data_IF_521361439774
#
_entry.id   IF_521361439774
#
_cell.length_a   1.000
_cell.length_b   1.000
_cell.length_c   1.000
_cell.angle_alpha   90.00
_cell.angle_beta   90.00
_cell.angle_gamma   90.00
#
_symmetry.space_group_name_H-M   'P 1'
#
loop_
_entity.id
_entity.type
_entity.pdbx_description
1 polymer ?
#
# COMPACT_ATOMS: atom_id res chain seq x y z
N UNK A 1 23.93 10.67 -90.04
CA UNK A 1 24.20 10.34 -88.92
C UNK A 1 24.93 10.49 -87.47
N UNK A 2 26.25 11.13 -87.91
CA UNK A 2 27.16 11.50 -86.87
C UNK A 2 26.80 12.28 -85.62
N UNK A 3 25.53 13.40 -85.74
CA UNK A 3 25.13 14.47 -85.10
C UNK A 3 24.31 13.56 -84.08
N UNK A 4 23.55 12.65 -84.36
CA UNK A 4 22.22 12.15 -83.98
C UNK A 4 22.89 11.10 -82.46
N UNK A 5 23.95 10.28 -82.97
CA UNK A 5 24.77 9.75 -82.38
C UNK A 5 25.96 10.08 -81.04
N UNK A 6 26.22 11.87 -81.25
CA UNK A 6 26.23 12.43 -80.12
C UNK A 6 25.47 12.79 -79.08
N UNK A 7 24.33 12.83 -79.52
CA UNK A 7 23.66 13.58 -79.12
C UNK A 7 23.28 12.18 -78.21
N UNK A 8 22.60 10.71 -78.15
CA UNK A 8 22.81 9.71 -77.47
C UNK A 8 23.68 9.46 -76.30
N UNK A 9 25.02 9.57 -77.76
CA UNK A 9 26.20 9.43 -76.26
C UNK A 9 26.37 10.59 -75.19
N UNK A 10 25.68 11.92 -75.53
CA UNK A 10 25.76 12.79 -74.70
C UNK A 10 24.73 12.63 -73.20
N UNK A 11 23.68 12.26 -74.33
CA UNK A 11 22.41 12.14 -72.75
C UNK A 11 22.77 10.74 -72.45
N UNK A 12 23.80 9.61 -72.68
CA UNK A 12 24.45 8.42 -72.28
C UNK A 12 25.07 9.15 -71.28
N UNK A 13 26.28 9.73 -70.92
CA UNK A 13 27.14 10.55 -70.50
C UNK A 13 26.53 11.21 -69.15
N UNK A 14 25.26 11.82 -69.37
CA UNK A 14 24.74 13.02 -68.36
C UNK A 14 23.69 12.03 -67.96
N UNK A 15 23.32 11.29 -67.86
CA UNK A 15 22.30 10.37 -67.39
C UNK A 15 23.29 9.03 -66.26
N UNK A 16 24.33 8.95 -67.20
CA UNK A 16 25.48 7.44 -66.26
C UNK A 16 25.97 8.90 -65.22
N UNK A 17 26.57 9.97 -64.88
CA UNK A 17 27.04 11.24 -64.02
C UNK A 17 25.34 10.83 -62.77
N UNK A 18 24.52 11.67 -63.58
CA UNK A 18 23.71 11.70 -62.74
C UNK A 18 22.99 10.25 -61.73
N UNK A 19 23.32 9.39 -62.42
CA UNK A 19 22.77 8.13 -61.63
C UNK A 19 23.84 7.83 -60.69
N UNK A 20 24.97 8.28 -61.16
CA UNK A 20 26.55 8.06 -60.09
C UNK A 20 26.05 8.75 -59.05
N UNK A 21 25.59 10.28 -59.32
CA UNK A 21 25.70 10.92 -57.99
C UNK A 21 24.41 10.74 -57.09
N UNK A 22 23.53 10.66 -57.94
CA UNK A 22 22.03 10.17 -57.30
C UNK A 22 22.97 8.23 -56.16
N UNK A 23 23.50 8.02 -56.46
CA UNK A 23 23.79 6.18 -55.64
C UNK A 23 24.68 6.94 -54.34
N UNK A 24 25.78 7.84 -55.24
CA UNK A 24 26.94 8.29 -54.07
C UNK A 24 26.19 8.92 -53.26
N UNK A 25 25.22 9.91 -52.97
CA UNK A 25 24.07 10.25 -52.45
C UNK A 25 23.53 9.28 -51.51
N UNK A 26 22.80 8.25 -52.32
CA UNK A 26 21.96 7.81 -51.36
C UNK A 26 22.98 6.83 -50.43
N UNK A 27 23.97 6.54 -50.82
CA UNK A 27 24.95 5.68 -49.89
C UNK A 27 25.57 7.01 -48.96
N UNK A 28 25.66 7.61 -48.68
CA UNK A 28 26.18 8.70 -48.19
C UNK A 28 25.09 8.75 -46.81
N UNK A 29 23.69 9.14 -47.39
CA UNK A 29 22.35 9.30 -47.17
C UNK A 29 22.46 8.02 -46.02
N UNK A 30 22.94 6.83 -46.31
CA UNK A 30 22.18 5.78 -46.12
C UNK A 30 23.18 5.15 -44.96
N UNK A 31 24.91 5.84 -44.63
CA UNK A 31 25.52 6.12 -44.20
C UNK A 31 25.43 6.91 -42.73
N UNK A 32 25.05 7.75 -42.68
CA UNK A 32 24.52 9.02 -42.25
C UNK A 32 23.52 8.28 -41.21
N UNK A 33 22.64 8.21 -41.67
CA UNK A 33 20.79 7.64 -41.25
C UNK A 33 21.88 6.07 -40.51
N UNK A 34 21.98 5.19 -40.98
CA UNK A 34 22.60 4.52 -39.73
C UNK A 34 23.79 4.92 -38.77
N UNK A 35 24.49 5.79 -38.80
CA UNK A 35 25.25 6.37 -37.40
C UNK A 35 24.26 6.91 -36.37
N UNK A 36 23.52 7.86 -37.12
CA UNK A 36 22.21 8.86 -36.43
C UNK A 36 21.86 7.55 -35.51
N UNK A 37 20.99 6.13 -35.99
CA UNK A 37 20.55 5.60 -35.42
C UNK A 37 21.41 4.81 -34.40
N UNK A 38 22.58 3.94 -34.88
CA UNK A 38 23.19 3.95 -33.88
C UNK A 38 24.03 4.43 -32.36
N UNK A 39 23.97 6.18 -32.79
CA UNK A 39 23.99 7.13 -31.74
C UNK A 39 22.65 6.98 -31.01
N UNK A 40 21.45 6.86 -31.36
CA UNK A 40 19.95 7.06 -30.73
C UNK A 40 20.24 5.94 -29.91
N UNK A 41 19.89 4.62 -30.38
CA UNK A 41 20.42 3.25 -30.03
C UNK A 41 21.15 3.17 -28.45
N UNK A 42 22.58 3.83 -28.73
CA UNK A 42 23.35 4.41 -27.48
C UNK A 42 22.96 4.86 -26.56
N UNK A 43 22.52 6.20 -27.01
CA UNK A 43 21.95 6.87 -26.06
C UNK A 43 20.58 6.72 -25.16
N UNK A 44 19.63 5.91 -25.85
CA UNK A 44 19.00 5.14 -25.17
C UNK A 44 18.75 4.03 -24.55
N UNK A 45 20.28 3.38 -24.72
CA UNK A 45 20.75 2.30 -23.89
C UNK A 45 21.51 2.59 -22.81
N UNK A 46 22.00 3.86 -22.82
CA UNK A 46 22.35 4.45 -21.46
C UNK A 46 21.42 5.11 -20.46
N UNK A 47 20.61 5.82 -21.06
CA UNK A 47 19.42 6.33 -20.54
C UNK A 47 18.95 5.39 -19.31
N UNK A 48 18.77 4.22 -20.26
CA UNK A 48 17.69 3.05 -19.82
C UNK A 48 18.78 2.18 -18.63
N UNK A 49 19.94 2.63 -18.76
CA UNK A 49 20.99 1.92 -17.52
C UNK A 49 20.87 2.92 -16.20
N UNK A 50 21.05 3.99 -16.62
CA UNK A 50 20.68 4.98 -15.79
C UNK A 50 19.71 4.97 -14.86
N UNK A 51 18.17 4.63 -15.38
CA UNK A 51 17.13 4.23 -14.53
C UNK A 51 16.92 3.07 -14.19
N UNK A 52 17.76 2.11 -14.66
CA UNK A 52 18.13 1.08 -13.91
C UNK A 52 18.89 0.99 -12.71
N UNK A 53 19.74 2.16 -12.97
CA UNK A 53 20.63 2.38 -11.71
C UNK A 53 19.97 2.88 -10.78
N UNK A 54 19.09 3.96 -10.75
CA UNK A 54 18.16 4.67 -10.13
C UNK A 54 17.47 4.05 -9.25
N UNK A 55 16.47 3.11 -10.17
CA UNK A 55 15.51 2.21 -9.80
C UNK A 55 16.62 1.11 -9.00
N UNK A 56 17.82 1.00 -8.71
CA UNK A 56 18.41 0.06 -7.72
C UNK A 56 18.60 0.47 -6.44
N UNK A 57 18.90 2.15 -6.48
CA UNK A 57 19.08 2.74 -5.15
C UNK A 57 17.96 2.91 -4.62
N UNK A 58 16.74 2.98 -5.28
CA UNK A 58 15.46 3.15 -4.10
C UNK A 58 15.22 1.79 -4.02
N UNK A 59 15.71 0.66 -4.72
CA UNK A 59 15.33 -0.67 -3.59
C UNK A 59 16.01 -0.68 -2.65
N UNK A 60 17.49 -0.62 -2.38
CA UNK A 60 18.39 -0.56 -1.59
C UNK A 60 18.39 0.38 0.11
N UNK A 61 17.29 1.68 -0.77
CA UNK A 61 16.85 2.62 0.03
C UNK A 61 15.93 3.80 -0.56
N UNK A 62 14.40 3.12 0.07
CA UNK A 62 13.17 4.05 -0.61
C UNK A 62 13.68 5.48 0.01
N UNK A 63 14.05 5.92 1.07
CA UNK A 63 14.00 7.32 1.01
C UNK A 63 15.55 8.05 0.06
N UNK A 64 16.35 7.41 -0.41
CA UNK A 64 17.02 7.57 -1.38
C UNK A 64 16.47 9.07 -1.64
N UNK A 65 17.27 9.85 -1.75
CA UNK A 65 17.18 11.50 -2.83
C UNK A 65 18.39 11.70 -3.91
N UNK A 66 19.75 11.16 -2.89
CA UNK A 66 20.70 11.83 -3.99
C UNK A 66 20.68 10.81 -5.26
N UNK A 67 20.71 11.69 -6.51
CA UNK A 67 20.90 11.62 -7.62
C UNK A 67 22.13 10.99 -8.17
N UNK A 68 22.51 10.88 -9.53
CA UNK A 68 23.82 10.82 -10.03
C UNK A 68 23.69 11.86 -10.72
N UNK A 69 24.85 12.91 -10.93
CA UNK A 69 25.02 13.58 -12.14
C UNK A 69 26.50 13.14 -13.07
N UNK A 70 26.47 13.60 -14.37
CA UNK A 70 27.50 13.58 -15.11
C UNK A 70 28.75 12.55 -14.82
N UNK A 71 27.79 11.20 -14.81
CA UNK A 71 28.39 9.67 -15.00
C UNK A 71 28.63 9.08 -15.70
N UNK A 72 30.13 8.63 -16.56
CA UNK A 72 30.26 8.00 -18.05
C UNK A 72 29.91 6.61 -17.81
N UNK A 73 29.10 6.09 -19.14
CA UNK A 73 28.74 4.78 -19.14
C UNK A 73 29.00 5.12 -20.67
N UNK A 74 29.61 3.48 -21.11
CA UNK A 74 29.54 2.99 -22.38
C UNK A 74 29.88 4.53 -23.65
N UNK A 75 31.22 5.78 -23.18
CA UNK A 75 31.32 6.43 -24.15
C UNK A 75 30.36 7.92 -23.91
N UNK A 76 29.28 7.46 -23.14
CA UNK A 76 28.34 8.91 -23.30
C UNK A 76 28.14 8.72 -21.64
N UNK A 77 27.19 10.27 -21.42
CA UNK A 77 27.16 10.34 -20.00
C UNK A 77 25.75 10.44 -19.80
N UNK A 78 25.54 10.18 -17.99
CA UNK A 78 24.03 10.63 -17.38
C UNK A 78 23.85 10.52 -16.70
N UNK A 79 22.63 11.51 -16.54
CA UNK A 79 22.37 11.97 -14.89
C UNK A 79 21.27 11.57 -14.56
N UNK A 80 20.51 11.14 -13.14
CA UNK A 80 19.15 10.85 -12.65
C UNK A 80 18.98 11.36 -11.55
N UNK A 81 18.01 11.50 -11.41
CA UNK A 81 17.57 12.54 -9.89
C UNK A 81 16.31 11.79 -9.75
N UNK A 82 15.48 11.94 -8.55
CA UNK A 82 14.57 11.54 -7.83
C UNK A 82 13.59 12.70 -7.51
N UNK A 83 12.27 12.47 -7.87
CA UNK A 83 11.38 13.58 -7.16
C UNK A 83 10.13 13.01 -7.06
N UNK A 84 9.55 13.64 -5.72
CA UNK A 84 8.25 13.47 -5.11
C UNK A 84 7.70 14.77 -5.02
N UNK A 85 6.32 14.43 -4.23
CA UNK A 85 5.38 15.46 -4.12
C UNK A 85 5.74 16.79 -3.75
N UNK A 86 7.12 17.20 -2.57
CA UNK A 86 7.76 17.88 -2.18
C UNK A 86 8.46 19.02 -3.46
N UNK A 87 8.81 18.29 -4.23
CA UNK A 87 9.11 18.92 -5.38
C UNK A 87 8.42 18.72 -6.10
N UNK A 88 7.60 18.17 -6.70
CA UNK A 88 6.48 18.44 -8.05
C UNK A 88 5.04 17.64 -7.30
N UNK A 89 4.11 18.89 -6.97
CA UNK A 89 3.02 18.78 -6.47
C UNK A 89 1.94 17.86 -6.66
N UNK A 90 2.09 17.66 -8.48
CA UNK A 90 1.40 16.73 -8.91
C UNK A 90 1.50 15.22 -8.62
N UNK A 91 2.32 15.01 -8.38
CA UNK A 91 2.60 13.72 -7.89
C UNK A 91 1.56 13.15 -6.58
N UNK A 92 1.12 12.19 -6.33
CA UNK A 92 0.80 11.73 -5.35
C UNK A 92 1.42 11.66 -4.08
N UNK A 93 1.25 11.37 -3.04
CA UNK A 93 1.93 11.51 -1.65
C UNK A 93 2.86 10.11 -1.69
N UNK A 94 2.40 9.38 -2.77
CA UNK A 94 3.18 7.48 -2.56
C UNK A 94 3.78 7.32 -3.69
N UNK A 95 4.05 8.61 -4.83
CA UNK A 95 4.43 8.41 -5.85
C UNK A 95 6.36 8.91 -5.87
N UNK A 96 7.07 8.44 -6.39
CA UNK A 96 7.89 8.93 -6.85
C UNK A 96 8.45 8.55 -8.59
N UNK A 97 8.77 10.03 -8.56
CA UNK A 97 9.52 9.76 -10.54
C UNK A 97 10.69 9.91 -10.18
N UNK A 98 10.91 8.93 -11.60
CA UNK A 98 12.65 8.66 -11.82
C UNK A 98 12.41 9.45 -12.94
N UNK A 99 13.90 10.81 -13.49
CA UNK A 99 14.03 11.39 -14.30
C UNK A 99 15.31 11.13 -14.68
N UNK A 100 15.79 10.43 -15.58
CA UNK A 100 17.25 9.51 -16.58
C UNK A 100 17.35 10.14 -17.63
N UNK A 101 18.76 11.07 -17.60
CA UNK A 101 19.01 11.85 -19.23
C UNK A 101 19.90 11.49 -19.16
N UNK A 102 20.23 10.96 -20.31
CA UNK A 102 21.88 10.69 -21.04
C UNK A 102 21.86 11.57 -22.52
N UNK A 103 23.65 11.57 -22.57
CA UNK A 103 23.93 11.97 -23.83
C UNK A 103 25.45 11.33 -24.18
N UNK A 104 24.85 11.49 -25.71
CA UNK A 104 26.12 10.52 -26.73
C UNK A 104 26.44 11.35 -27.56
N UNK A 105 27.54 11.36 -28.40
CA UNK A 105 27.84 12.31 -28.83
C UNK A 105 27.26 13.39 -28.92
N UNK A 106 26.12 14.03 -30.17
CA UNK A 106 25.12 14.98 -30.01
C UNK A 106 23.44 15.06 -29.67
N UNK A 107 23.65 13.85 -29.48
CA UNK A 107 22.18 12.81 -29.31
C UNK A 107 22.11 13.14 -27.61
N UNK A 108 20.84 13.38 -27.27
CA UNK A 108 20.25 13.05 -25.93
C UNK A 108 19.04 12.37 -25.98
N UNK A 109 18.99 11.46 -24.44
CA UNK A 109 17.79 10.76 -24.10
C UNK A 109 17.10 10.72 -22.75
N UNK A 110 15.88 11.00 -22.36
CA UNK A 110 15.22 10.85 -21.52
C UNK A 110 14.38 9.43 -21.23
N UNK A 111 14.25 9.03 -19.87
CA UNK A 111 13.96 7.91 -19.29
C UNK A 111 13.55 8.21 -18.59
N UNK A 112 11.89 8.58 -18.42
CA UNK A 112 11.06 8.34 -17.06
C UNK A 112 9.90 7.34 -16.84
N UNK A 113 10.67 7.18 -15.03
CA UNK A 113 9.57 5.68 -14.50
C UNK A 113 9.07 6.27 -13.16
N UNK A 114 8.12 6.30 -13.27
CA UNK A 114 6.54 6.67 -12.30
C UNK A 114 6.70 5.51 -11.36
N UNK A 115 6.86 5.62 -10.02
CA UNK A 115 6.91 4.56 -9.15
C UNK A 115 5.58 4.65 -8.11
N UNK A 116 5.05 3.80 -7.30
CA UNK A 116 4.06 3.95 -6.13
C UNK A 116 5.07 3.09 -5.18
N UNK A 117 4.83 3.54 -3.85
CA UNK A 117 4.93 2.88 -2.46
C UNK A 117 3.47 2.58 -1.90
N UNK A 118 2.75 1.40 -2.64
CA UNK A 118 1.55 1.35 -1.99
C UNK A 118 1.32 1.02 -0.20
N UNK A 119 0.57 1.58 0.36
CA UNK A 119 0.21 1.58 1.68
C UNK A 119 -0.26 0.03 1.76
N UNK A 120 -0.36 -0.14 2.95
CA UNK A 120 -0.97 -1.62 3.21
C UNK A 120 -2.56 -1.52 3.51
N UNK A 121 -2.95 0.00 3.42
CA UNK A 121 -4.23 0.06 3.82
C UNK A 121 -5.57 -0.22 2.98
N UNK A 122 -4.51 -0.67 1.45
CA UNK A 122 -5.36 -1.24 -0.10
C UNK A 122 -6.16 -2.33 0.24
N UNK A 123 -5.50 -3.15 1.58
CA UNK A 123 -6.44 -4.60 1.37
C UNK A 123 -7.47 -4.16 2.29
N UNK A 124 -8.39 -4.73 2.11
CA UNK A 124 -9.73 -4.91 2.57
C UNK A 124 -9.36 -6.41 3.64
N UNK A 125 -7.99 -7.09 3.64
CA UNK A 125 -7.71 -8.16 4.11
C UNK A 125 -6.36 -8.61 3.36
N UNK A 126 -5.92 -8.61 4.73
CA UNK A 126 -4.31 -9.01 4.53
C UNK A 126 -4.26 -9.44 6.09
N UNK A 127 -3.32 -11.00 6.16
CA UNK A 127 -2.63 -11.57 6.51
C UNK A 127 -1.07 -12.28 6.53
N UNK A 128 -0.63 -12.27 7.22
CA UNK A 128 0.95 -12.49 7.07
C UNK A 128 0.92 -14.27 7.68
N UNK A 129 -0.16 -15.03 8.48
CA UNK A 129 -0.28 -15.98 9.16
C UNK A 129 -1.85 -16.21 9.05
N UNK A 130 -2.60 -17.24 8.70
CA UNK A 130 -4.02 -17.22 8.64
C UNK A 130 -4.20 -17.97 10.13
N UNK A 131 -2.90 -19.25 10.29
CA UNK A 131 -3.32 -19.99 12.23
C UNK A 131 -4.22 -20.73 11.57
N UNK A 132 -5.25 -21.63 12.52
CA UNK A 132 -6.12 -22.06 12.51
C UNK A 132 -8.03 -21.78 12.43
N UNK A 133 -7.93 -21.08 11.77
CA UNK A 133 -9.05 -20.06 11.51
C UNK A 133 -9.51 -20.18 9.98
N UNK A 134 -11.23 -20.17 10.17
CA UNK A 134 -11.50 -21.16 8.63
C UNK A 134 -12.14 -19.48 8.30
N UNK A 135 -12.39 -19.57 6.65
CA UNK A 135 -13.73 -18.53 5.95
C UNK A 135 -14.64 -19.73 5.69
N UNK A 136 -15.88 -19.37 6.26
CA UNK A 136 -17.07 -20.54 6.17
C UNK A 136 -18.13 -19.47 5.14
N UNK A 137 -19.01 -20.50 4.86
CA UNK A 137 -20.44 -19.80 3.97
C UNK A 137 -20.37 -18.88 4.96
N UNK A 138 -21.44 -17.93 4.19
CA UNK A 138 -21.48 -16.37 4.61
C UNK A 138 -20.68 -15.40 4.84
N UNK A 139 -19.28 -15.78 4.86
CA UNK A 139 -18.04 -14.76 4.86
C UNK A 139 -17.61 -14.35 3.52
N UNK A 140 -18.76 -13.01 3.41
CA UNK A 140 -18.27 -12.56 2.16
C UNK A 140 -17.13 -11.36 1.85
N UNK A 141 -16.15 -11.25 1.43
CA UNK A 141 -14.88 -10.12 1.61
C UNK A 141 -15.46 -9.30 0.10
N UNK A 142 -15.10 -7.77 -0.02
CA UNK A 142 -15.68 -7.26 -1.18
C UNK A 142 -14.27 -6.36 -1.52
N UNK A 143 -13.35 -6.85 -1.08
CA UNK A 143 -11.78 -5.97 -1.84
C UNK A 143 -10.74 -6.57 -1.83
N UNK A 144 -9.66 -6.26 -2.06
CA UNK A 144 -8.31 -7.10 -2.32
C UNK A 144 -7.43 -7.50 -1.08
N UNK A 145 -7.52 -9.24 -1.17
CA UNK A 145 -7.31 -10.32 -0.03
C UNK A 145 -6.41 -10.78 -0.24
N UNK A 146 -5.40 -10.94 0.74
CA UNK A 146 -3.91 -11.44 0.85
C UNK A 146 -3.16 -12.56 1.73
N UNK A 147 -2.68 -13.44 1.95
CA UNK A 147 -2.22 -13.92 2.88
C UNK A 147 -0.58 -14.37 2.74
N UNK A 148 0.28 -14.22 3.67
CA UNK A 148 1.29 -15.36 3.26
C UNK A 148 1.90 -16.60 3.43
N UNK A 149 0.33 -17.25 3.76
CA UNK A 149 0.63 -18.58 4.02
C UNK A 149 -0.59 -19.09 3.04
N UNK A 150 -1.26 -19.73 3.45
CA UNK A 150 -2.43 -20.37 2.68
C UNK A 150 -3.79 -19.96 3.69
N UNK A 151 -4.48 -20.02 2.48
CA UNK A 151 -6.65 -19.92 3.10
C UNK A 151 -6.89 -21.14 3.59
N UNK A 152 -7.68 -21.44 4.46
CA UNK A 152 -8.53 -22.66 5.30
C UNK A 152 -9.84 -22.14 4.52
N UNK A 153 -10.53 -23.15 4.39
CA UNK A 153 -12.07 -22.99 3.71
C UNK A 153 -12.67 -23.74 4.00
N UNK A 154 -14.53 -23.34 4.46
CA UNK A 154 -15.20 -24.73 4.58
C UNK A 154 -16.53 -23.93 3.83
N UNK A 155 -17.41 -24.89 3.00
CA UNK A 155 -18.40 -24.51 2.28
C UNK A 155 -18.28 -23.03 1.46
N UNK A 156 -18.76 -22.05 1.12
CA UNK A 156 -18.52 -21.34 -0.18
C UNK A 156 -18.75 -20.33 0.45
N UNK A 157 -17.71 -19.56 1.28
CA UNK A 157 -17.33 -17.97 0.83
C UNK A 157 -17.05 -17.21 0.27
N UNK A 158 -17.11 -16.15 -0.14
CA UNK A 158 -17.19 -15.46 -2.02
C UNK A 158 -16.46 -14.09 -1.54
N UNK A 159 -15.33 -14.14 -2.32
CA UNK A 159 -14.69 -13.08 -2.76
C UNK A 159 -14.91 -11.99 -3.97
N UNK A 160 -15.70 -10.95 -3.92
CA UNK A 160 -15.72 -10.45 -4.85
C UNK A 160 -13.93 -9.04 -5.26
N UNK A 161 -13.23 -9.14 -4.38
CA UNK A 161 -12.06 -8.63 -4.93
C UNK A 161 -10.90 -9.85 -5.17
N UNK A 162 -9.70 -8.86 -5.66
CA UNK A 162 -8.91 -9.82 -5.84
C UNK A 162 -8.21 -11.19 -4.70
N UNK A 163 -8.07 -12.13 -4.53
CA UNK A 163 -7.08 -13.24 -3.74
C UNK A 163 -6.02 -13.79 -4.37
N UNK A 164 -5.53 -13.83 -3.38
CA UNK A 164 -3.59 -13.95 -3.66
C UNK A 164 -3.38 -14.18 -2.04
N UNK A 165 -2.34 -15.43 -2.41
CA UNK A 165 -1.75 -15.95 -1.60
C UNK A 165 0.05 -16.19 -1.95
N UNK A 166 1.27 -16.19 -1.07
CA UNK A 166 2.13 -16.81 -1.06
C UNK A 166 2.39 -18.21 -0.98
N UNK A 167 2.03 -18.63 -0.19
CA UNK A 167 2.01 -20.27 0.16
C UNK A 167 0.62 -21.04 -0.73
N UNK A 168 1.14 -22.47 -1.26
CA UNK A 168 -0.14 -23.06 -1.69
C UNK A 168 -0.27 -23.86 -0.79
N UNK A 169 -1.79 -24.87 -0.30
CA UNK A 169 -1.07 -25.30 0.44
C UNK A 169 -1.16 -26.81 0.52
N UNK A 170 -1.18 -26.96 -0.81
CA UNK A 170 -0.12 -28.57 -1.42
C UNK A 170 -0.49 -28.61 -2.73
N UNK A 171 0.18 -29.73 -3.62
CA UNK A 171 0.23 -29.48 -4.92
C UNK A 171 -1.69 -29.86 -5.73
N UNK A 172 -2.28 -30.48 -4.40
CA UNK A 172 -4.10 -30.72 -5.28
C UNK A 172 -4.21 -29.28 -5.24
N UNK A 173 -4.65 -28.59 -4.11
CA UNK A 173 -5.16 -27.47 -3.77
C UNK A 173 -4.63 -26.22 -3.41
N UNK A 174 -4.75 -25.17 -3.61
CA UNK A 174 -4.38 -23.92 -3.07
C UNK A 174 -4.41 -23.45 -1.99
N UNK A 175 -5.58 -23.80 -1.23
CA UNK A 175 -6.41 -23.44 0.14
C UNK A 175 -6.63 -24.92 0.70
N UNK A 176 -6.44 -24.76 2.12
CA UNK A 176 -7.21 -25.93 2.68
C UNK A 176 -8.49 -26.21 2.81
N UNK A 177 -8.89 -27.48 2.46
CA UNK A 177 -10.44 -27.91 2.71
C UNK A 177 -10.96 -28.24 3.99
N UNK A 178 -12.49 -28.10 4.45
CA UNK A 178 -13.28 -28.54 5.25
C UNK A 178 -12.95 -30.09 5.44
N UNK A 179 -12.83 -30.66 6.66
CA UNK A 179 -13.04 -32.51 6.27
C UNK A 179 -14.57 -32.14 6.39
N UNK A 180 -15.62 -31.06 7.01
CA UNK A 180 -16.79 -31.50 7.05
C UNK A 180 -17.70 -30.90 6.31
N UNK A 181 -17.77 -30.92 5.44
CA UNK A 181 -18.39 -30.17 3.71
C UNK A 181 -17.91 -30.42 2.82
N UNK A 182 -18.52 -30.05 1.74
CA UNK A 182 -17.75 -29.51 0.71
C UNK A 182 -17.37 -27.98 0.73
N UNK A 183 -16.40 -27.56 0.23
CA UNK A 183 -15.64 -27.07 0.08
C UNK A 183 -15.42 -26.06 -1.58
N UNK A 184 -16.68 -24.61 -1.67
CA UNK A 184 -16.61 -24.50 -3.06
C UNK A 184 -16.63 -22.52 -2.64
N UNK A 185 -15.21 -22.60 -2.66
CA UNK A 185 -15.56 -20.79 -2.65
C UNK A 185 -15.33 -20.24 -3.61
N UNK A 186 -15.88 -19.09 -3.77
CA UNK A 186 -16.66 -18.41 -5.03
C UNK A 186 -15.50 -17.25 -5.27
N UNK A 187 -14.53 -16.80 -6.26
CA UNK A 187 -13.89 -15.68 -6.63
C UNK A 187 -14.11 -14.90 -7.66
N UNK A 188 -14.96 -13.95 -7.32
CA UNK A 188 -15.89 -13.20 -8.61
C UNK A 188 -14.36 -12.25 -8.84
N UNK A 189 -13.45 -11.93 -8.27
CA UNK A 189 -12.19 -11.35 -8.43
C UNK A 189 -11.26 -11.30 -8.95
N UNK A 190 -11.20 -12.74 -9.37
CA UNK A 190 -10.23 -13.52 -9.61
C UNK A 190 -8.99 -14.32 -8.71
N UNK A 191 -8.19 -14.83 -8.69
CA UNK A 191 -7.04 -15.62 -7.95
C UNK A 191 -5.65 -15.34 -8.46
N UNK A 192 -4.52 -15.58 -7.46
CA UNK A 192 -3.26 -15.49 -7.87
C UNK A 192 -2.44 -16.26 -6.70
N UNK A 193 -2.12 -17.74 -6.93
CA UNK A 193 -1.59 -18.37 -6.07
C UNK A 193 0.30 -18.49 -5.81
N UNK A 194 0.84 -18.69 -5.21
CA UNK A 194 2.41 -18.66 -5.04
C UNK A 194 3.02 -17.16 -5.39
N UNK A 195 2.73 -16.30 -5.33
CA UNK A 195 2.97 -14.87 -5.23
C UNK A 195 4.65 -14.93 -4.24
N UNK A 196 5.13 -13.54 -4.75
CA UNK A 196 6.21 -13.37 -3.79
C UNK A 196 5.72 -12.99 -2.44
N UNK A 197 6.75 -13.45 -1.51
CA UNK A 197 5.87 -13.06 -0.18
C UNK A 197 6.10 -11.60 0.02
N UNK A 198 4.55 -11.28 0.76
CA UNK A 198 4.86 -9.48 1.12
C UNK A 198 5.37 -9.23 2.15
N UNK A 199 6.39 -8.68 2.53
CA UNK A 199 7.10 -9.05 3.75
C UNK A 199 6.30 -7.77 4.70
N UNK A 200 5.73 -7.53 5.43
CA UNK A 200 5.07 -6.89 6.62
C UNK A 200 5.87 -6.42 7.46
N UNK A 201 5.88 -5.51 7.77
CA UNK A 201 7.24 -4.77 9.31
C UNK A 201 6.80 -5.57 10.41
N UNK A 202 7.87 -5.69 11.12
CA UNK A 202 7.96 -6.00 12.75
C UNK A 202 7.47 -5.10 13.49
N UNK A 203 8.32 -3.95 12.97
CA UNK A 203 7.76 -2.96 14.15
C UNK A 203 7.41 -1.25 13.58
N UNK A 204 6.86 -0.73 14.14
CA UNK A 204 6.42 0.53 13.88
C UNK A 204 7.37 1.44 12.78
N UNK A 205 6.91 1.42 11.41
CA UNK A 205 8.11 2.02 10.51
C UNK A 205 8.50 3.39 10.84
N UNK A 206 10.12 4.13 10.82
CA UNK A 206 10.31 4.89 11.55
C UNK A 206 9.86 6.16 10.55
N UNK A 207 9.31 6.05 9.19
CA UNK A 207 8.42 7.30 9.01
C UNK A 207 7.21 7.99 9.33
N UNK A 208 6.66 6.62 10.45
CA UNK A 208 5.28 7.64 11.15
C UNK A 208 5.85 7.63 12.14
N UNK A 209 6.66 7.49 12.98
CA UNK A 209 7.31 7.91 14.40
C UNK A 209 7.87 9.60 13.62
N UNK A 210 8.89 9.61 12.84
CA UNK A 210 9.51 10.66 12.39
C UNK A 210 8.31 11.72 11.60
N UNK A 211 7.21 11.12 11.11
CA UNK A 211 6.02 12.01 10.76
C UNK A 211 5.54 12.88 12.48
N UNK A 212 5.05 11.80 13.53
CA UNK A 212 4.43 12.23 14.91
C UNK A 212 5.78 12.97 15.20
N UNK A 213 6.89 13.40 15.25
CA UNK A 213 7.66 14.14 16.17
C UNK A 213 7.89 15.42 15.13
N UNK A 214 7.93 15.57 14.14
CA UNK A 214 7.96 16.53 13.26
C UNK A 214 6.98 17.83 13.43
N UNK A 215 5.42 17.07 12.89
CA UNK A 215 4.08 17.98 13.03
C UNK A 215 3.03 17.06 13.67
N UNK A 216 3.29 16.34 14.10
CA UNK A 216 2.05 15.64 14.65
C UNK A 216 2.08 15.41 15.88
N UNK A 217 1.35 14.45 16.75
CA UNK A 217 1.34 14.21 18.07
C UNK A 217 2.25 13.10 18.68
N UNK A 218 2.89 13.25 18.99
CA UNK A 218 4.04 12.28 20.17
C UNK A 218 3.95 12.30 21.29
N UNK A 219 3.46 11.15 22.26
CA UNK A 219 3.45 10.90 23.30
C UNK A 219 4.42 9.69 24.00
N UNK A 220 5.20 10.14 24.97
CA UNK A 220 6.19 8.85 25.45
C UNK A 220 6.09 8.36 26.75
N UNK A 221 6.17 7.30 26.88
CA UNK A 221 5.62 6.12 28.23
C UNK A 221 4.49 6.65 28.58
N UNK A 222 3.13 7.02 28.28
CA UNK A 222 1.76 7.22 29.14
C UNK A 222 0.78 6.16 28.24
N UNK A 223 0.13 5.47 29.54
CA UNK A 223 -1.46 5.62 29.18
C UNK A 223 -2.15 6.55 28.60
N UNK A 224 -2.54 6.33 27.40
CA UNK A 224 -3.02 7.59 26.26
C UNK A 224 -4.68 6.76 26.23
N UNK A 225 -5.90 7.64 26.13
CA UNK A 225 -7.21 7.91 25.72
C UNK A 225 -7.34 9.11 24.81
N UNK A 226 -7.94 8.35 23.63
CA UNK A 226 -8.40 9.39 22.15
C UNK A 226 -10.06 9.34 21.96
N UNK A 227 -10.50 10.53 22.33
CA UNK A 227 -11.99 10.49 22.18
C UNK A 227 -12.08 11.47 20.90
N UNK A 228 -12.29 11.22 19.57
CA UNK A 228 -12.48 11.95 18.28
C UNK A 228 -13.64 12.63 18.18
N UNK A 229 -13.82 13.85 17.98
CA UNK A 229 -15.15 14.72 17.94
C UNK A 229 -15.14 15.08 16.66
N UNK A 230 -16.77 14.90 16.11
CA UNK A 230 -17.17 15.36 14.81
C UNK A 230 -16.81 16.74 14.72
N UNK A 231 -16.44 17.50 15.65
CA UNK A 231 -16.31 19.29 14.79
C UNK A 231 -14.72 19.24 14.47
N UNK A 232 -14.11 18.15 14.16
CA UNK A 232 -12.35 18.01 13.35
C UNK A 232 -11.54 18.24 14.45
N UNK A 233 -11.47 17.91 16.32
CA UNK A 233 -11.13 18.02 16.98
C UNK A 233 -10.83 16.22 18.36
N UNK A 234 -9.11 16.29 18.61
CA UNK A 234 -9.50 14.99 19.59
C UNK A 234 -9.23 15.07 20.58
N UNK A 235 -9.78 14.73 21.72
CA UNK A 235 -9.79 14.88 23.11
C UNK A 235 -8.68 13.69 23.31
N UNK A 236 -7.20 14.20 24.06
CA UNK A 236 -6.04 12.83 24.06
C UNK A 236 -6.35 13.53 25.73
N UNK A 237 -6.25 12.39 26.56
CA UNK A 237 -5.74 12.39 28.37
C UNK A 237 -4.31 11.36 27.87
N UNK A 238 -3.30 11.66 28.53
CA UNK A 238 -1.78 10.79 28.83
C UNK A 238 -1.99 10.95 30.52
N UNK A 239 -1.57 9.31 31.06
CA UNK A 239 -1.23 9.20 32.53
C UNK A 239 -0.36 8.40 32.83
N UNK A 240 0.39 8.29 33.85
CA UNK A 240 1.33 7.31 34.16
C UNK A 240 0.66 6.18 34.67
N UNK A 241 -1.06 6.18 34.86
CA UNK A 241 -1.59 4.76 34.95
C UNK A 241 -2.70 4.91 34.20
N UNK A 242 -2.67 2.68 34.85
CA UNK A 242 -4.07 3.18 33.56
C UNK A 242 -5.80 3.38 34.00
N UNK A 243 -5.62 4.09 34.96
CA UNK A 243 -6.68 4.67 35.57
C UNK A 243 -7.47 6.01 34.75
N UNK A 244 -9.11 5.54 34.50
CA UNK A 244 -9.95 6.45 33.47
C UNK A 244 -9.52 8.02 33.63
N UNK A 245 -9.38 8.86 32.84
CA UNK A 245 -9.11 10.28 32.55
C UNK A 245 -10.52 10.58 33.22
N UNK A 246 -10.48 11.33 34.29
CA UNK A 246 -10.91 12.51 34.54
C UNK A 246 -11.91 13.66 32.99
N UNK A 247 -12.80 14.33 33.40
CA UNK A 247 -12.98 15.10 32.22
C UNK A 247 -11.99 16.32 31.81
N UNK A 248 -11.23 16.74 32.74
CA UNK A 248 -10.55 17.61 33.13
C UNK A 248 -9.02 17.66 32.78
N UNK A 249 -8.90 16.37 32.83
CA UNK A 249 -7.26 15.56 32.30
C UNK A 249 -6.97 15.46 31.09
N UNK A 250 -8.24 15.63 29.83
CA UNK A 250 -8.49 16.07 28.55
C UNK A 250 -7.87 17.27 27.78
N UNK A 251 -7.05 17.08 26.87
CA UNK A 251 -6.48 18.13 26.40
C UNK A 251 -6.93 17.83 24.69
N UNK A 252 -7.59 19.51 24.40
CA UNK A 252 -8.14 19.23 23.39
C UNK A 252 -7.26 19.22 22.13
N UNK A 253 -7.15 19.06 21.11
CA UNK A 253 -6.16 19.05 19.58
C UNK A 253 -7.12 19.48 18.31
N UNK A 254 -6.69 20.23 17.61
CA UNK A 254 -7.38 20.36 16.64
C UNK A 254 -6.70 19.78 15.66
N UNK A 255 -7.15 18.37 14.76
CA UNK A 255 -6.74 17.72 13.91
C UNK A 255 -6.03 17.96 12.43
N UNK A 256 -6.92 18.80 11.95
CA UNK A 256 -5.93 19.80 10.82
C UNK A 256 -4.88 20.80 11.01
N UNK A 257 -4.48 21.05 11.89
CA UNK A 257 -3.07 21.75 12.13
C UNK A 257 -2.30 20.97 12.53
N UNK A 258 -2.38 19.41 12.51
CA UNK A 258 -1.19 18.35 12.38
C UNK A 258 -1.22 17.65 10.89
N UNK A 259 0.03 16.81 10.75
CA UNK A 259 -0.10 16.37 9.98
C UNK A 259 -0.58 14.84 9.85
N UNK A 260 -1.54 14.87 10.73
CA UNK A 260 -2.59 13.54 11.13
C UNK A 260 -2.35 12.32 11.53
N UNK A 261 -1.26 12.64 11.63
CA UNK A 261 0.07 11.12 12.83
C UNK A 261 0.04 11.12 14.78
N UNK A 262 -0.49 10.52 15.29
CA UNK A 262 -0.57 10.49 16.48
C UNK A 262 0.38 9.14 17.27
N UNK A 263 1.42 9.16 17.47
CA UNK A 263 1.86 8.33 18.11
C UNK A 263 2.47 7.99 19.64
N UNK A 264 1.95 6.73 20.03
CA UNK A 264 2.45 6.53 21.12
C UNK A 264 3.33 5.44 21.48
N UNK A 265 4.21 5.94 22.14
CA UNK A 265 6.04 5.02 22.35
C UNK A 265 5.91 4.75 24.03
N UNK A 266 5.96 4.00 24.13
CA UNK A 266 5.75 2.98 25.48
C UNK A 266 6.17 1.39 25.24
N UNK A 267 7.52 1.27 26.07
CA UNK A 267 8.30 -0.04 25.74
C UNK A 267 7.35 -1.53 26.51
N UNK A 268 6.23 -0.77 27.66
CA UNK A 268 5.67 -2.47 27.83
C UNK A 268 4.57 -2.85 27.21
N UNK A 269 4.14 -3.78 27.02
CA UNK A 269 3.22 -4.90 26.72
C UNK A 269 2.07 -4.86 26.70
N UNK A 270 1.40 -3.91 27.73
CA UNK A 270 -0.25 -3.92 28.04
C UNK A 270 -1.15 -2.71 26.64
N UNK A 271 -2.16 -3.09 27.08
CA UNK A 271 -2.93 -2.13 25.88
C UNK A 271 -3.02 -0.91 26.56
N UNK A 272 -2.10 0.19 25.65
CA UNK A 272 -1.43 1.51 25.93
C UNK A 272 -2.17 2.50 25.37
N UNK A 273 -3.32 2.57 24.69
CA UNK A 273 -3.67 3.32 23.63
C UNK A 273 -5.69 3.03 24.00
N UNK A 274 -6.88 3.65 24.48
CA UNK A 274 -7.66 3.54 24.18
C UNK A 274 -8.28 4.08 23.30
N UNK A 275 -9.30 3.98 22.24
CA UNK A 275 -9.88 4.86 21.31
C UNK A 275 -11.39 4.62 20.89
N UNK A 276 -11.38 5.91 20.67
CA UNK A 276 -13.38 6.01 20.43
C UNK A 276 -13.59 7.19 20.23
N UNK A 277 -15.32 6.99 19.15
CA UNK A 277 -15.36 8.87 18.95
C UNK A 277 -15.88 8.92 17.44
N UNK A 278 -15.55 10.41 16.75
CA UNK A 278 -16.51 10.51 15.37
C UNK A 278 -15.16 11.40 14.94
N UNK A 279 -14.42 10.76 13.83
CA UNK A 279 -13.10 11.25 13.30
C UNK A 279 -13.97 12.36 12.55
N UNK A 280 -13.82 13.48 12.59
CA UNK A 280 -13.47 14.27 11.47
C UNK A 280 -11.89 15.05 10.79
N UNK A 281 -11.64 14.15 9.71
CA UNK A 281 -10.13 14.66 8.77
C UNK A 281 -9.17 12.84 9.00
N UNK A 282 -8.05 13.04 8.51
CA UNK A 282 -6.94 12.55 8.21
C UNK A 282 -6.43 12.09 9.29
N UNK A 283 -6.31 10.78 9.66
CA UNK A 283 -5.44 10.65 10.98
C UNK A 283 -5.14 9.19 10.54
N UNK A 284 -3.66 8.84 11.46
CA UNK A 284 -3.30 7.49 11.62
C UNK A 284 -2.70 7.75 13.08
N UNK A 285 -3.51 6.41 14.23
CA UNK A 285 -2.96 6.06 15.32
C UNK A 285 -2.10 5.40 15.46
N UNK A 286 -0.95 5.45 15.57
CA UNK A 286 0.40 4.03 16.05
C UNK A 286 0.13 4.21 17.33
N UNK A 287 0.87 2.58 17.59
CA UNK A 287 1.42 2.50 19.29
C UNK A 287 2.12 1.48 18.89
N UNK A 288 3.63 1.72 19.71
CA UNK A 288 4.46 0.62 19.71
C UNK A 288 3.98 -0.62 21.13
N UNK A 289 3.14 -0.04 21.63
CA UNK A 289 2.32 -1.26 22.57
C UNK A 289 1.05 -1.70 21.72
N UNK A 290 -0.19 -2.35 22.49
CA UNK A 290 -0.87 -2.59 21.97
C UNK A 290 -2.00 -1.53 22.20
N UNK A 291 -3.66 -1.40 21.48
CA UNK A 291 -4.98 -0.44 21.50
C UNK A 291 -5.38 -1.23 21.91
N UNK A 292 -6.61 -0.51 22.64
CA UNK A 292 -7.89 -0.81 22.85
C UNK A 292 -9.04 0.11 21.97
N UNK A 293 -9.99 -0.33 21.17
CA UNK A 293 -11.39 -0.10 20.46
C UNK A 293 -12.31 -0.34 21.88
N UNK A 294 -12.29 0.92 22.29
CA UNK A 294 -13.55 1.01 23.56
C UNK A 294 -14.90 0.95 23.26
N UNK A 295 -15.54 2.21 22.06
CA UNK A 295 -16.50 2.27 21.90
C UNK A 295 -16.51 2.55 20.29
N UNK A 296 -17.37 2.62 19.73
CA UNK A 296 -17.42 3.19 18.12
C UNK A 296 -16.74 3.99 17.63
N UNK A 297 -16.16 3.74 16.64
CA UNK A 297 -15.32 4.75 15.69
C UNK A 297 -16.07 4.69 14.35
N UNK A 298 -16.34 6.13 13.99
CA UNK A 298 -17.41 6.47 12.98
C UNK A 298 -16.96 7.75 12.15
N UNK A 299 -16.76 7.85 10.65
CA UNK A 299 -16.39 9.22 10.30
C UNK A 299 -17.72 9.95 10.46
N UNK A 300 -16.83 11.68 10.65
CA UNK A 300 -18.17 12.38 10.81
C UNK A 300 -19.33 12.55 9.18
N UNK A 301 -18.54 12.62 8.40
CA UNK A 301 -19.10 11.88 6.83
C UNK A 301 -19.18 10.55 7.05
N UNK A 302 -19.96 9.75 7.13
CA UNK A 302 -19.93 8.08 6.90
C UNK A 302 -19.63 8.33 5.17
N UNK A 303 -18.71 6.80 4.87
CA UNK A 303 -17.98 6.98 3.41
C UNK A 303 -19.22 6.15 2.64
N UNK A 304 -19.69 4.94 3.67
CA UNK A 304 -21.16 4.81 2.76
C UNK A 304 -21.93 4.92 2.33
N UNK A 305 -22.18 6.09 2.64
CA UNK A 305 -23.12 7.19 2.22
C UNK A 305 -22.52 8.04 1.41
N UNK A 306 -21.74 8.94 1.69
CA UNK A 306 -20.87 9.60 0.99
C UNK A 306 -19.82 9.60 0.29
N UNK A 307 -19.28 8.72 -0.43
CA UNK A 307 -17.88 8.09 -1.19
C UNK A 307 -17.09 9.35 -1.48
N UNK A 308 -18.00 10.66 -1.30
CA UNK A 308 -16.52 11.79 -1.30
C UNK A 308 -15.83 12.11 0.05
N UNK A 309 -16.53 11.62 1.24
CA UNK A 309 -15.89 11.66 2.20
C UNK A 309 -14.31 11.58 2.28
N UNK A 310 -13.10 12.65 2.87
CA UNK A 310 -12.60 13.20 3.34
C UNK A 310 -12.09 12.65 4.51
N UNK A 311 -12.56 11.82 5.35
CA UNK A 311 -12.49 11.26 6.47
C UNK A 311 -11.77 9.94 6.29
N UNK A 312 -10.78 9.76 7.10
CA UNK A 312 -10.25 8.54 7.00
C UNK A 312 -8.83 8.40 7.83
N UNK A 313 -9.38 7.11 8.90
CA UNK A 313 -8.83 6.47 10.24
C UNK A 313 -7.79 5.37 10.09
N UNK A 314 -6.60 5.69 10.31
CA UNK A 314 -5.62 4.50 10.43
C UNK A 314 -5.06 4.13 11.60
N UNK A 315 -5.10 2.79 11.84
CA UNK A 315 -4.98 2.26 13.66
C UNK A 315 -3.50 1.26 13.08
N UNK A 316 -2.69 1.50 13.75
CA UNK A 316 -1.14 0.42 13.61
C UNK A 316 -0.99 0.34 15.23
N UNK A 317 -0.77 -0.46 15.89
CA UNK A 317 -0.42 -1.49 16.67
C UNK A 317 0.93 -2.46 16.37
N UNK A 318 2.10 -2.25 17.10
CA UNK A 318 3.09 -2.94 16.67
C UNK A 318 2.49 -4.43 17.85
N UNK A 319 1.53 -4.28 18.85
CA UNK A 319 1.26 -5.29 19.18
C UNK A 319 -0.44 -5.85 18.70
N UNK A 320 -1.51 -5.85 19.83
CA UNK A 320 -2.54 -6.14 19.52
C UNK A 320 -3.80 -5.31 19.57
N UNK A 321 -4.58 -5.18 18.64
CA UNK A 321 -5.68 -4.33 18.82
C UNK A 321 -6.64 -4.98 19.02
N UNK A 322 -7.64 -4.40 20.27
CA UNK A 322 -8.40 -5.39 21.44
C UNK A 322 -9.51 -4.58 20.94
N UNK A 323 -10.79 -4.88 20.28
CA UNK A 323 -12.48 -4.46 20.50
C UNK A 323 -12.79 -5.28 21.64
N UNK A 324 -13.56 -4.06 22.86
CA UNK A 324 -14.00 -4.30 24.05
C UNK A 324 -15.19 -3.92 23.85
N UNK A 325 -16.11 -4.95 24.56
CA UNK A 325 -17.51 -4.73 24.70
C UNK A 325 -18.15 -5.24 26.47
N UNK A 326 -18.77 -4.98 26.60
CA UNK A 326 -19.50 -4.99 28.23
C UNK A 326 -21.03 -5.41 28.20
N UNK A 327 -21.56 -5.29 26.98
CA UNK A 327 -23.01 -5.69 26.58
C UNK A 327 -23.58 -6.67 25.62
N UNK A 328 -24.46 -7.71 26.34
CA UNK A 328 -24.85 -8.15 25.53
C UNK A 328 -25.84 -7.88 24.05
N UNK A 329 -25.29 -8.62 22.72
CA UNK A 329 -26.06 -8.75 21.68
C UNK A 329 -25.50 -7.03 20.98
N UNK A 330 -24.78 -6.22 21.50
CA UNK A 330 -24.07 -4.85 21.05
C UNK A 330 -23.65 -5.46 20.09
N UNK A 331 -23.96 -4.16 19.05
CA UNK A 331 -23.29 -3.87 17.83
C UNK A 331 -21.97 -3.00 18.14
N UNK A 332 -20.80 -2.65 17.52
CA UNK A 332 -19.61 -2.39 17.28
C UNK A 332 -19.30 -1.82 16.08
N UNK A 333 -19.02 -0.83 15.57
CA UNK A 333 -19.00 0.24 14.54
C UNK A 333 -17.49 0.45 14.49
N UNK A 334 -16.68 -0.16 13.16
CA UNK A 334 -15.77 0.74 12.88
C UNK A 334 -14.87 1.14 11.89
N UNK A 335 -15.04 2.37 11.65
CA UNK A 335 -14.92 2.86 10.26
C UNK A 335 -13.05 3.25 10.38
N UNK A 336 -12.50 2.11 10.08
CA UNK A 336 -10.85 2.33 10.13
C UNK A 336 -10.13 1.01 9.21
N UNK A 337 -8.98 1.60 9.04
CA UNK A 337 -8.02 0.77 8.31
C UNK A 337 -7.18 0.28 9.40
N UNK A 338 -7.11 -1.05 9.87
CA UNK A 338 -6.70 -1.56 10.92
C UNK A 338 -5.35 -2.52 10.53
N UNK A 339 -4.24 -1.91 11.44
CA UNK A 339 -2.79 -3.00 11.45
C UNK A 339 -2.09 -3.08 12.51
N UNK A 340 -1.95 -4.91 12.71
CA UNK A 340 -1.16 -4.73 13.92
C UNK A 340 0.07 -5.65 13.73
N UNK A 341 1.08 -6.02 14.11
CA UNK A 341 2.06 -6.33 13.75
C UNK A 341 2.67 -7.52 14.74
N UNK A 342 2.13 -8.12 15.78
CA UNK A 342 2.64 -9.14 16.90
C UNK A 342 2.65 -10.01 16.03
N UNK A 343 3.97 -10.22 16.31
CA UNK A 343 4.52 -11.49 15.77
C UNK A 343 4.16 -12.94 16.47
N UNK A 344 3.64 -12.81 17.67
CA UNK A 344 3.17 -14.30 17.90
C UNK A 344 1.77 -14.41 17.63
N UNK A 345 2.04 -16.22 17.43
CA UNK A 345 1.16 -16.82 16.40
C UNK A 345 0.31 -17.64 17.08
N UNK A 346 0.00 -16.60 18.43
CA UNK A 346 -1.75 -17.31 19.00
C UNK A 346 -2.77 -17.03 18.86
N UNK A 347 -4.05 -18.14 18.49
CA UNK A 347 -5.45 -17.89 17.96
C UNK A 347 -5.89 -16.99 18.63
N UNK A 348 -5.64 -15.91 19.62
CA UNK A 348 -5.94 -14.39 20.20
C UNK A 348 -5.39 -13.42 20.51
N UNK A 349 -4.33 -13.44 19.48
CA UNK A 349 -3.77 -12.02 19.36
C UNK A 349 -4.03 -11.53 18.09
N UNK A 350 -2.97 -9.81 17.95
CA UNK A 350 -3.24 -9.58 16.99
C UNK A 350 -4.76 -8.60 16.69
N UNK A 351 -5.57 -8.76 15.86
CA UNK A 351 -6.81 -8.26 15.79
C UNK A 351 -8.09 -8.69 16.75
N UNK A 352 -8.34 -9.10 17.72
CA UNK A 352 -9.23 -9.94 18.93
C UNK A 352 -10.52 -9.22 19.36
N UNK A 353 -11.17 -9.84 19.55
CA UNK A 353 -11.96 -9.10 20.53
C UNK A 353 -12.30 -9.92 22.42
N UNK A 354 -12.08 -8.57 23.10
CA UNK A 354 -11.99 -9.28 24.39
C UNK A 354 -13.53 -9.84 25.08
N UNK A 355 -13.16 -11.43 25.59
CA UNK A 355 -13.92 -12.12 25.98
C UNK A 355 -15.05 -12.47 25.12
N UNK A 356 -14.44 -12.91 23.82
CA UNK A 356 -14.86 -13.47 22.46
C UNK A 356 -15.60 -14.87 22.77
N UNK A 357 -15.24 -15.69 23.50
CA UNK A 357 -15.59 -16.85 24.11
C UNK A 357 -16.75 -17.02 25.03
N UNK A 358 -16.94 -15.82 26.02
CA UNK A 358 -17.48 -16.08 26.84
C UNK A 358 -19.25 -15.70 27.00
N UNK A 359 -19.05 -14.25 25.83
CA UNK A 359 -20.39 -13.67 25.67
C UNK A 359 -20.80 -13.67 24.64
N UNK A 360 -21.96 -13.32 23.87
CA UNK A 360 -22.60 -12.94 22.62
C UNK A 360 -22.44 -11.71 22.61
N UNK A 361 -21.97 -11.01 21.56
CA UNK A 361 -22.10 -9.56 21.11
C UNK A 361 -23.52 -9.59 19.68
N UNK A 362 -23.46 -8.53 19.65
CA UNK A 362 -23.97 -8.30 18.26
C UNK A 362 -22.78 -8.42 16.80
N UNK A 363 -23.47 -7.58 15.93
CA UNK A 363 -21.96 -7.39 14.74
C UNK A 363 -21.01 -6.64 15.09
N UNK A 364 -19.79 -6.86 14.84
CA UNK A 364 -18.77 -6.14 14.48
C UNK A 364 -18.45 -5.65 12.91
N UNK A 365 -18.76 -4.56 12.64
CA UNK A 365 -18.90 -3.70 11.42
C UNK A 365 -17.83 -3.19 11.10
N UNK A 366 -16.69 -3.30 10.27
CA UNK A 366 -15.81 -3.03 10.32
C UNK A 366 -15.50 -2.75 8.85
N UNK A 367 -15.33 -1.32 9.00
CA UNK A 367 -15.46 -0.44 7.06
C UNK A 367 -14.19 -0.24 6.72
N UNK A 368 -13.24 -0.48 5.96
CA UNK A 368 -11.66 -0.11 5.88
C UNK A 368 -10.99 -1.34 5.49
N UNK A 369 -9.97 -1.68 6.18
CA UNK A 369 -9.12 -3.13 5.95
C UNK A 369 -8.39 -3.54 7.24
N UNK A 370 -8.28 -4.88 7.28
CA UNK A 370 -7.82 -5.63 8.65
C UNK A 370 -6.84 -6.31 8.01
N UNK A 371 -5.68 -5.56 8.33
CA UNK A 371 -3.93 -5.49 8.22
C UNK A 371 -3.62 -6.47 9.40
N UNK A 372 -3.03 -7.96 9.53
CA UNK A 372 -2.86 -8.56 10.94
C UNK A 372 -1.40 -9.50 10.27
N UNK A 373 -0.89 -9.53 11.74
CA UNK A 373 0.51 -10.49 11.21
C UNK A 373 0.23 -11.92 11.48
N UNK A 374 -0.83 -12.36 12.84
CA UNK A 374 -1.63 -13.24 12.81
C UNK A 374 -3.16 -13.02 12.89
N UNK A 375 -3.75 -14.28 12.84
CA UNK A 375 -5.31 -14.14 12.54
C UNK A 375 -5.99 -14.02 13.96
N UNK A 376 -6.29 -13.40 14.50
CA UNK A 376 -7.01 -12.97 15.53
C UNK A 376 -9.00 -13.65 15.94
N UNK A 377 -9.21 -13.60 17.20
CA UNK A 377 -10.45 -14.43 17.16
C UNK A 377 -11.47 -13.46 17.62
N UNK A 378 -12.79 -13.23 16.35
CA UNK A 378 -13.78 -11.91 16.92
C UNK A 378 -14.79 -12.70 17.52
N UNK A 379 -14.90 -14.08 17.43
CA UNK A 379 -16.05 -14.75 18.01
C UNK A 379 -16.01 -16.26 17.40
N UNK A 380 -16.89 -16.88 18.04
CA UNK A 380 -16.86 -18.47 18.11
C UNK A 380 -18.22 -19.07 17.05
N UNK A 381 -18.25 -20.03 16.00
CA UNK A 381 -19.20 -20.81 15.27
C UNK A 381 -20.47 -20.74 15.87
N UNK A 382 -21.53 -20.98 15.79
CA UNK A 382 -22.78 -21.25 16.30
C UNK A 382 -24.12 -21.07 16.21
N UNK A 383 -25.19 -21.46 16.59
CA UNK A 383 -26.18 -21.37 16.47
C UNK A 383 -26.25 -19.52 17.22
N UNK A 384 -27.82 -18.94 16.53
CA UNK A 384 -28.08 -18.08 17.31
C UNK A 384 -28.08 -18.06 19.10
N UNK A 385 -28.24 -18.59 19.51
CA UNK A 385 -28.14 -18.95 21.10
C UNK A 385 -26.49 -19.87 21.78
N UNK A 386 -25.66 -20.19 20.75
CA UNK A 386 -24.54 -20.94 21.28
C UNK A 386 -23.37 -20.21 20.55
N UNK A 387 -23.71 -19.36 19.87
CA UNK A 387 -22.53 -18.10 19.11
C UNK A 387 -22.05 -17.57 20.27
N UNK A 388 -20.76 -17.24 20.24
CA UNK A 388 -19.97 -15.92 21.41
C UNK A 388 -19.47 -15.44 20.33
N UNK A 389 -18.88 -14.32 21.01
CA UNK A 389 -18.31 -12.97 20.27
C UNK A 389 -19.36 -12.44 19.26
N UNK A 390 -18.66 -11.68 18.10
CA UNK A 390 -19.33 -10.60 17.43
C UNK A 390 -19.89 -11.69 16.40
N UNK A 391 -20.92 -11.79 15.51
CA UNK A 391 -20.81 -11.94 14.03
C UNK A 391 -19.92 -10.65 13.40
N UNK A 392 -19.35 -11.16 12.18
CA UNK A 392 -18.80 -10.80 11.45
C UNK A 392 -19.32 -9.81 10.35
N UNK A 393 -19.22 -8.74 10.31
CA UNK A 393 -19.97 -7.62 9.18
C UNK A 393 -18.40 -6.87 8.29
N UNK A 394 -17.52 -7.41 7.35
CA UNK A 394 -16.65 -6.60 6.98
C UNK A 394 -16.71 -5.92 5.88
N UNK A 395 -16.00 -4.98 5.34
CA UNK A 395 -16.63 -4.31 4.43
C UNK A 395 -15.40 -3.36 3.98
N UNK A 396 -15.17 -3.61 2.49
CA UNK A 396 -13.94 -2.53 2.44
C UNK A 396 -14.38 -1.27 1.78
N UNK A 397 -13.23 -0.31 2.15
CA UNK A 397 -13.54 1.15 1.71
C UNK A 397 -12.83 1.11 0.50
N UNK A 398 -13.37 1.27 -0.73
CA UNK A 398 -12.91 1.08 -2.37
C UNK A 398 -12.11 2.50 -2.00
N UNK A 399 -11.99 3.65 -1.45
CA UNK A 399 -11.32 4.76 -1.52
C UNK A 399 -9.77 4.01 -0.86
N UNK A 400 -9.90 3.44 -0.14
CA UNK A 400 -7.85 2.69 0.01
C UNK A 400 -7.21 2.28 -1.15
N UNK A 401 -8.04 2.33 -2.32
CA UNK A 401 -7.27 1.82 -3.24
C UNK A 401 -6.18 3.02 -4.06
N UNK A 402 -6.54 4.29 -3.42
CA UNK A 402 -6.31 5.36 -3.62
C UNK A 402 -5.69 6.77 -2.83
N UNK A 403 -6.55 6.47 -1.97
CA UNK A 403 -5.86 7.12 -0.52
C UNK A 403 -5.77 6.48 0.54
N UNK A 404 -5.10 7.28 1.49
CA UNK A 404 -4.06 5.86 2.89
C UNK A 404 -4.48 6.92 4.06
N UNK A 405 -4.66 6.50 4.97
CA UNK A 405 -4.55 7.72 5.99
C UNK A 405 -2.90 7.50 6.07
N UNK A 406 -2.89 8.79 6.83
CA UNK A 406 -1.57 9.96 6.62
C UNK A 406 -0.47 8.93 7.01
N UNK A 407 0.91 8.92 6.74
CA UNK A 407 1.95 8.32 7.17
C UNK A 407 1.17 6.61 7.12
N UNK A 408 0.21 5.86 6.95
CA UNK A 408 0.09 4.48 7.16
C UNK A 408 1.19 3.55 6.57
N UNK A 409 1.48 2.35 7.30
CA UNK A 409 2.67 1.77 6.75
C UNK A 409 2.43 1.15 5.54
N UNK A 410 3.34 1.28 4.85
CA UNK A 410 3.54 0.63 3.43
C UNK A 410 4.28 -0.17 3.01
N UNK A 411 3.99 -1.10 1.95
CA UNK A 411 4.76 -2.22 1.16
C UNK A 411 6.11 -1.82 1.47
N UNK A 412 6.88 -2.89 1.44
CA UNK A 412 8.49 -2.63 0.93
C UNK A 412 8.88 -2.80 -0.06
N UNK A 413 7.76 -3.13 -1.31
CA UNK A 413 8.00 -3.12 -2.75
C UNK A 413 7.16 -2.17 -3.21
N UNK A 414 8.65 -1.41 -4.41
CA UNK A 414 8.03 -0.18 -4.83
C UNK A 414 7.08 -0.56 -6.28
N UNK A 415 5.84 -0.67 -6.92
CA UNK A 415 5.10 -0.80 -7.80
C UNK A 415 5.50 0.32 -9.32
N UNK A 416 6.41 -0.49 -10.32
CA UNK A 416 6.10 0.22 -11.19
C UNK A 416 4.56 1.20 -11.75
N UNK A 417 4.81 1.84 -12.18
CA UNK A 417 3.39 2.96 -12.73
C UNK A 417 3.10 2.94 -13.88
N UNK A 418 4.27 3.63 -14.74
CA UNK A 418 4.38 3.87 -15.72
C UNK A 418 6.06 3.79 -16.22
N UNK A 419 6.58 3.67 -17.70
CA UNK A 419 7.83 3.44 -18.09
C UNK A 419 7.55 4.49 -19.55
N UNK A 420 8.10 5.60 -19.43
CA UNK A 420 8.47 5.99 -20.56
C UNK A 420 9.48 5.89 -21.36
N UNK A 421 9.74 5.85 -22.51
CA UNK A 421 10.99 5.87 -23.46
C UNK A 421 10.42 6.84 -24.60
#
# INVERSE_FOLDING_TARGET
MGKVVYLILFGLIITTMASRMQIQRSATDSVINYVEKYNQENVRNIANAAANKALNALMLDVHQTVGQADASLYGGDYTYYFERRTQDPTLSPTQIRITAMATYEDQKDTVIVLLTRPSFSRYAYFTNHEGNIWFATGDTLRGPTHTNTYFQMSGSPVFFGKVTSHQVYNANSPYRESYWGPTDPVFLGGTEWGIPKIAMPDEIPQETIDAAIAEGIYINNRYVWIEFQSDGTARIAAKNTSSTPNPGEYVTYTLGSTNGVIYIHYSSTRPLVRVKGTLNGLVTVATRGSMEITDDLVCAVNPMINPSSDDMLGLVAAKDIVVTNNQVDQDRIIQATVMTLNTAVNNAANFYVQNYNLYRYGYLRLYGGLIQNARGAVGLVGTPYTRKGYLKDYRWDPRLADMTPPHYPALFALRRIAWWD
#
